data_IF_313416031014
#
_entry.id   IF_313416031014
#
_cell.length_a   1.000
_cell.length_b   1.000
_cell.length_c   1.000
_cell.angle_alpha   90.00
_cell.angle_beta   90.00
_cell.angle_gamma   90.00
#
_symmetry.space_group_name_H-M   'P 1'
#
loop_
_entity.id
_entity.type
_entity.pdbx_description
1 polymer ?
#
# COMPACT_ATOMS: atom_id res chain seq x y z
N UNK A 1 8.12 -6.82 9.19
CA UNK A 1 8.80 -8.25 8.03
C UNK A 1 10.06 -7.63 7.31
N UNK A 2 10.40 -8.15 7.08
CA UNK A 2 12.09 -8.93 7.16
C UNK A 2 12.20 -8.95 5.23
N UNK A 3 12.53 -7.82 4.63
CA UNK A 3 12.05 -7.42 3.11
C UNK A 3 13.60 -7.55 2.55
N UNK A 4 14.54 -7.35 3.30
CA UNK A 4 16.05 -7.21 3.04
C UNK A 4 16.54 -8.38 2.18
N UNK A 5 16.14 -9.58 2.52
CA UNK A 5 16.55 -10.46 1.99
C UNK A 5 15.38 -11.01 0.28
N UNK A 6 14.53 -10.53 0.18
CA UNK A 6 14.20 -9.86 -0.71
C UNK A 6 14.30 -9.36 -1.83
N UNK A 7 15.10 -8.16 -1.49
CA UNK A 7 15.77 -6.80 -1.78
C UNK A 7 16.92 -7.21 -2.71
N UNK A 8 18.14 -7.78 -1.63
CA UNK A 8 19.19 -8.50 -2.09
C UNK A 8 18.73 -9.81 -3.17
N UNK A 9 18.07 -10.75 -3.38
CA UNK A 9 17.57 -11.12 -4.28
C UNK A 9 17.07 -10.78 -5.72
N UNK A 10 16.34 -9.74 -5.66
CA UNK A 10 16.03 -8.96 -6.77
C UNK A 10 16.98 -8.03 -7.61
N UNK A 11 18.07 -7.71 -7.00
CA UNK A 11 19.80 -7.14 -7.05
C UNK A 11 20.16 -8.30 -7.65
N UNK A 12 20.18 -9.29 -7.18
CA UNK A 12 21.07 -10.73 -7.68
C UNK A 12 21.00 -11.46 -8.68
N UNK A 13 19.30 -11.07 -8.83
CA UNK A 13 18.49 -11.97 -10.16
C UNK A 13 18.71 -10.39 -11.11
N UNK A 14 18.61 -9.37 -10.96
CA UNK A 14 17.88 -8.46 -12.39
C UNK A 14 16.63 -8.83 -12.29
N UNK A 15 15.89 -9.15 -11.53
CA UNK A 15 14.09 -9.21 -11.26
C UNK A 15 14.00 -7.49 -11.53
N UNK A 16 12.89 -7.33 -12.63
CA UNK A 16 11.93 -6.37 -12.53
C UNK A 16 11.42 -5.64 -11.22
N UNK A 17 11.22 -6.65 -10.01
CA UNK A 17 10.04 -6.68 -8.78
C UNK A 17 10.47 -7.66 -8.09
N UNK A 18 10.22 -7.56 -7.00
CA UNK A 18 10.04 -8.53 -5.90
C UNK A 18 8.66 -8.75 -5.00
N UNK A 19 8.23 -9.38 -4.51
CA UNK A 19 7.08 -9.36 -3.88
C UNK A 19 6.97 -10.33 -2.16
N UNK A 20 6.70 -9.66 -1.57
CA UNK A 20 7.13 -10.95 -0.01
C UNK A 20 5.49 -10.37 0.25
N UNK A 21 5.17 -11.76 1.41
CA UNK A 21 3.82 -12.06 1.95
C UNK A 21 4.52 -12.37 3.15
N UNK A 22 3.16 -12.05 4.09
CA UNK A 22 3.21 -12.55 5.38
C UNK A 22 2.67 -14.06 5.32
N UNK A 23 2.61 -14.49 6.87
CA UNK A 23 2.26 -15.79 6.81
C UNK A 23 0.91 -16.16 6.76
N UNK A 24 0.19 -15.53 6.92
CA UNK A 24 -1.44 -16.19 6.62
C UNK A 24 -1.82 -15.18 5.36
N UNK A 25 -1.05 -14.13 4.77
CA UNK A 25 -0.99 -13.45 3.07
C UNK A 25 -1.84 -12.70 3.18
N UNK A 26 -2.52 -12.20 4.10
CA UNK A 26 -3.51 -10.71 4.68
C UNK A 26 -2.70 -9.35 3.95
N UNK A 27 -1.13 -9.41 4.24
CA UNK A 27 -0.64 -8.35 3.71
C UNK A 27 0.80 -8.81 2.75
N UNK A 28 0.80 -7.53 1.82
CA UNK A 28 2.31 -7.62 0.86
C UNK A 28 2.86 -6.29 1.22
N UNK A 29 4.17 -6.80 0.59
CA UNK A 29 5.17 -5.64 0.52
C UNK A 29 6.14 -6.15 -0.86
N UNK A 30 6.55 -4.93 -1.30
CA UNK A 30 7.27 -4.90 -2.90
C UNK A 30 8.27 -4.41 -2.56
N UNK A 31 9.38 -5.14 -3.64
CA UNK A 31 10.75 -4.17 -3.84
C UNK A 31 10.40 -3.88 -5.40
N UNK A 32 11.49 -2.68 -5.46
CA UNK A 32 11.38 -2.49 -6.98
C UNK A 32 13.09 -3.00 -7.39
N UNK A 33 12.88 -2.92 -8.77
CA UNK A 33 14.67 -3.13 -9.50
C UNK A 33 15.40 -2.82 -9.13
N UNK A 34 15.57 -2.06 -8.18
CA UNK A 34 16.97 -1.68 -7.51
C UNK A 34 17.01 -2.42 -6.25
N UNK A 35 15.64 -3.55 -5.70
CA UNK A 35 15.66 -3.22 -4.52
C UNK A 35 14.80 -2.35 -3.19
N UNK A 36 14.46 -1.49 -3.33
CA UNK A 36 14.35 -0.72 -2.57
C UNK A 36 13.17 -1.31 -2.19
N UNK A 37 12.48 -0.87 -0.60
CA UNK A 37 11.23 -1.36 0.21
C UNK A 37 10.53 -0.19 -0.66
N UNK A 38 9.52 -1.28 -1.29
CA UNK A 38 8.16 -0.20 -0.90
C UNK A 38 6.70 -1.05 0.08
N UNK A 39 6.40 -0.06 0.37
CA UNK A 39 5.34 -0.76 1.68
C UNK A 39 3.84 -0.43 1.10
N UNK A 40 2.82 -0.70 2.18
CA UNK A 40 1.78 -0.19 1.88
C UNK A 40 1.59 1.11 1.04
N UNK A 41 1.82 1.82 1.93
CA UNK A 41 1.85 3.08 1.83
C UNK A 41 1.77 3.63 -0.33
N UNK A 42 3.06 3.32 -0.26
CA UNK A 42 3.59 3.18 -2.02
C UNK A 42 2.45 2.47 -2.52
N UNK A 43 2.02 1.33 -2.03
CA UNK A 43 1.31 0.69 -3.35
C UNK A 43 -0.17 1.43 -3.31
N UNK A 44 -0.77 1.76 -2.20
CA UNK A 44 -2.08 2.20 -1.92
C UNK A 44 -1.78 3.50 -2.83
N UNK A 45 -0.81 4.48 -3.24
CA UNK A 45 -0.43 5.21 -3.97
C UNK A 45 -0.62 4.94 -5.52
N UNK A 46 -0.13 3.44 -6.03
CA UNK A 46 -0.18 2.95 -7.04
C UNK A 46 -1.52 2.47 -7.32
N UNK A 47 -2.19 1.97 -6.66
CA UNK A 47 -3.25 1.87 -7.16
C UNK A 47 -4.05 2.82 -7.30
N UNK A 48 -4.65 3.68 -6.48
CA UNK A 48 -5.36 5.03 -6.11
C UNK A 48 -5.10 5.67 -7.82
N UNK A 49 -4.05 5.88 -8.11
CA UNK A 49 -3.66 6.63 -9.60
C UNK A 49 -3.99 5.76 -10.42
N UNK A 50 -4.20 4.48 -10.74
CA UNK A 50 -4.05 3.64 -11.71
C UNK A 50 -5.83 3.71 -11.63
N UNK A 51 -6.49 3.44 -10.71
CA UNK A 51 -7.78 3.19 -10.36
C UNK A 51 -8.65 4.42 -10.93
N UNK A 52 -8.00 5.39 -10.30
CA UNK A 52 -8.84 6.86 -10.91
C UNK A 52 -8.99 6.91 -12.16
N UNK A 53 -7.41 6.80 -13.14
CA UNK A 53 -7.07 6.33 -14.39
C UNK A 53 -7.78 5.79 -14.80
N UNK A 54 -8.17 4.49 -14.86
CA UNK A 54 -9.30 3.78 -15.08
C UNK A 54 -10.93 3.84 -15.19
N UNK A 55 -11.14 4.71 -14.04
CA UNK A 55 -12.65 4.92 -13.90
C UNK A 55 -13.09 4.28 -12.90
N UNK A 56 -11.97 3.04 -12.23
CA UNK A 56 -12.51 2.10 -11.61
C UNK A 56 -12.68 2.73 -9.92
N UNK A 57 -11.67 3.81 -9.79
CA UNK A 57 -11.72 4.06 -8.19
C UNK A 57 -12.83 4.94 -7.67
N UNK A 58 -13.99 4.33 -6.48
CA UNK A 58 -14.72 5.18 -5.94
C UNK A 58 -14.68 5.44 -4.72
N UNK A 59 -15.52 6.54 -4.71
CA UNK A 59 -15.69 7.08 -3.09
C UNK A 59 -14.04 7.45 -2.94
N UNK A 60 -13.77 8.15 -1.63
CA UNK A 60 -12.43 8.57 -0.80
C UNK A 60 -11.48 6.69 -0.68
N UNK A 61 -10.54 7.53 -1.06
CA UNK A 61 -8.92 6.55 -0.77
C UNK A 61 -9.20 6.28 0.97
N UNK A 62 -8.79 5.18 1.57
CA UNK A 62 -8.72 5.24 3.44
C UNK A 62 -7.57 4.71 3.59
N UNK A 63 -6.99 5.38 4.31
CA UNK A 63 -5.53 5.17 5.24
C UNK A 63 -5.42 5.38 6.50
N UNK A 64 -4.67 5.09 7.62
CA UNK A 64 -4.73 5.20 9.07
C UNK A 64 -4.38 6.63 9.37
N UNK A 65 -4.52 6.67 10.51
CA UNK A 65 -3.44 7.94 11.20
C UNK A 65 -2.19 7.58 11.10
N UNK A 66 -1.62 6.10 10.40
CA UNK A 66 -0.37 6.07 10.09
C UNK A 66 0.69 5.82 9.43
N UNK A 67 -0.91 6.45 8.09
CA UNK A 67 -0.22 6.40 6.65
C UNK A 67 0.82 8.16 6.51
N UNK A 68 1.89 7.52 5.72
CA UNK A 68 2.49 9.03 5.50
C UNK A 68 2.38 9.67 4.85
N UNK A 69 2.72 11.29 5.38
CA UNK A 69 2.10 12.42 4.87
C UNK A 69 2.57 12.51 3.77
N UNK A 70 3.21 12.24 3.37
CA UNK A 70 3.36 12.43 1.63
C UNK A 70 2.45 11.21 0.77
N UNK A 71 2.01 10.62 1.38
CA UNK A 71 0.82 9.76 0.61
C UNK A 71 -0.33 10.88 0.52
N UNK A 72 -0.51 11.43 1.45
CA UNK A 72 -1.75 12.41 1.52
C UNK A 72 -1.25 13.16 0.53
N UNK A 73 -0.56 14.00 0.96
CA UNK A 73 -0.04 15.03 -0.41
C UNK A 73 -0.05 15.00 -1.58
N UNK A 74 0.45 13.57 -2.30
CA UNK A 74 0.54 12.89 -3.41
C UNK A 74 -0.64 12.38 -3.97
N UNK A 75 -1.88 12.45 -3.14
CA UNK A 75 -3.11 12.02 -3.78
C UNK A 75 -4.07 13.50 -3.45
N UNK A 76 -3.18 14.42 -2.61
CA UNK A 76 -4.49 15.30 -3.02
C UNK A 76 -4.13 16.05 -4.26
N UNK A 77 -2.51 16.23 -4.86
CA UNK A 77 -2.24 16.71 -5.83
C UNK A 77 -2.95 16.32 -7.35
N UNK A 78 -3.53 14.82 -7.07
CA UNK A 78 -4.24 14.16 -7.92
C UNK A 78 -5.86 14.45 -7.81
N UNK A 79 -5.82 15.13 -7.04
CA UNK A 79 -7.62 15.54 -6.42
C UNK A 79 -8.14 14.09 -6.40
N UNK A 80 -7.71 13.39 -5.72
CA UNK A 80 -8.09 12.40 -4.86
C UNK A 80 -8.72 12.73 -3.29
N UNK A 81 -9.76 12.35 -3.36
CA UNK A 81 -10.29 12.26 -1.52
C UNK A 81 -9.16 11.19 -0.65
N UNK A 82 -8.74 11.69 0.20
CA UNK A 82 -8.32 10.96 1.31
C UNK A 82 -8.63 10.98 2.81
N UNK A 83 -9.13 10.01 3.76
CA UNK A 83 -9.55 10.13 4.67
C UNK A 83 -8.94 9.42 5.63
N UNK A 84 -8.74 9.66 6.72
CA UNK A 84 -7.58 8.83 7.82
C UNK A 84 -9.18 8.39 8.76
N UNK A 85 -8.31 7.33 8.84
CA UNK A 85 -9.25 6.18 9.84
C UNK A 85 -8.06 5.85 11.52
N UNK A 86 -8.94 5.75 12.28
CA UNK A 86 -8.10 4.69 13.54
C UNK A 86 -7.38 3.95 12.95
N UNK A 87 -6.45 3.95 13.96
CA UNK A 87 -5.16 2.44 13.31
C UNK A 87 -5.82 1.07 13.64
N UNK A 88 -5.89 -0.29 12.66
CA UNK A 88 -6.57 -1.12 12.27
C UNK A 88 -7.80 -1.37 11.07
N UNK A 89 -7.23 -2.20 10.67
CA UNK A 89 -8.12 -3.09 9.39
C UNK A 89 -9.50 -2.88 9.21
N UNK A 90 -10.36 -2.93 10.84
CA UNK A 90 -11.47 -2.31 10.71
C UNK A 90 -11.88 -0.91 10.56
N UNK A 91 -11.64 -0.64 10.94
CA UNK A 91 -12.02 1.31 10.66
C UNK A 91 -11.49 1.49 9.36
N UNK A 92 -10.55 0.86 8.67
CA UNK A 92 -10.27 1.50 7.13
C UNK A 92 -11.36 0.67 6.61
N UNK A 93 -11.68 -0.66 7.04
CA UNK A 93 -12.57 -1.08 6.50
C UNK A 93 -14.52 -0.35 6.38
N UNK A 94 -14.68 0.14 7.70
CA UNK A 94 -15.86 0.77 8.00
C UNK A 94 -15.78 1.78 7.31
N UNK A 95 -15.15 2.66 7.39
CA UNK A 95 -14.51 4.27 6.68
C UNK A 95 -14.99 3.96 4.56
N UNK A 96 -14.22 2.74 4.42
CA UNK A 96 -14.86 2.63 2.81
C UNK A 96 -16.40 2.01 2.64
N UNK A 97 -16.71 1.57 3.65
CA UNK A 97 -17.64 0.87 3.33
C UNK A 97 -19.12 2.29 3.69
N UNK A 98 -19.06 2.85 4.48
CA UNK A 98 -19.93 4.23 5.05
C UNK A 98 -19.86 5.16 4.04
N UNK A 99 -18.46 5.39 3.37
CA UNK A 99 -17.55 6.40 2.61
C UNK A 99 -18.29 6.00 0.99
N UNK A 100 -18.67 4.70 0.91
CA UNK A 100 -19.05 4.08 -0.89
C UNK A 100 -17.53 3.86 -1.21
N UNK A 101 -16.56 3.61 -0.45
CA UNK A 101 -15.26 3.70 -1.41
C UNK A 101 -14.81 1.97 -1.45
N UNK A 102 -13.68 2.24 -2.19
CA UNK A 102 -13.16 0.68 -3.18
C UNK A 102 -11.98 0.42 -2.56
N UNK A 103 -11.13 1.40 -2.21
CA UNK A 103 -9.90 1.36 -1.87
C UNK A 103 -9.29 1.94 -0.95
N UNK A 104 -8.41 1.25 0.09
CA UNK A 104 -8.11 1.33 1.41
C UNK A 104 -6.87 1.16 1.83
N UNK A 105 -6.10 0.83 2.36
CA UNK A 105 -5.05 -0.19 3.62
C UNK A 105 -4.27 0.72 4.58
N UNK A 106 -3.18 0.11 4.87
CA UNK A 106 -2.10 0.26 6.34
C UNK A 106 -1.10 0.50 5.37
N UNK A 107 0.15 1.10 5.82
CA UNK A 107 1.27 1.43 5.71
C UNK A 107 1.83 0.25 6.17
N UNK A 108 1.56 -1.09 6.77
CA UNK A 108 2.20 -2.87 6.90
C UNK A 108 1.90 -3.15 5.80
N UNK A 109 1.24 -3.20 4.74
CA UNK A 109 0.97 -3.97 3.40
C UNK A 109 -0.74 -4.41 3.49
N UNK A 110 -1.40 -4.21 4.50
CA UNK A 110 -2.56 -4.55 4.92
C UNK A 110 -3.70 -3.65 3.90
N UNK A 111 -3.92 -4.42 2.59
CA UNK A 111 -4.34 -3.55 1.57
C UNK A 111 -5.99 -3.86 1.33
N UNK A 112 -6.87 -2.93 1.13
CA UNK A 112 -8.85 -3.62 1.03
C UNK A 112 -8.67 -2.93 -0.39
N UNK A 113 -9.17 -4.02 -1.46
CA UNK A 113 -9.57 -3.55 -2.79
C UNK A 113 -10.79 -4.24 -2.50
N UNK A 114 -11.74 -3.46 -2.50
CA UNK A 114 -13.27 -4.21 -2.36
C UNK A 114 -13.80 -4.40 -3.55
N UNK A 115 -13.75 -4.39 -4.09
CA UNK A 115 -14.36 -4.41 -5.68
C UNK A 115 -13.91 -5.76 -6.39
N UNK A 116 -12.88 -6.24 -5.39
CA UNK A 116 -12.27 -8.02 -5.44
C UNK A 116 -12.45 -8.66 -4.69
N UNK A 117 -12.00 -8.37 -3.40
CA UNK A 117 -12.77 -9.27 -2.03
C UNK A 117 -13.00 -8.48 -1.09
N UNK A 118 -13.36 -8.93 0.20
CA UNK A 118 -13.98 -8.27 1.23
C UNK A 118 -13.26 -8.25 2.71
N UNK A 119 -11.77 -8.30 2.35
CA UNK A 119 -10.98 -8.18 3.49
C UNK A 119 -9.50 -7.96 2.71
N UNK A 120 -8.54 -7.78 3.77
CA UNK A 120 -7.12 -7.49 3.23
C UNK A 120 -6.78 -8.94 2.53
N UNK A 121 -6.26 -8.60 1.38
CA UNK A 121 -5.66 -9.94 0.88
C UNK A 121 -4.17 -9.88 -0.17
N UNK A 122 -3.27 -9.73 0.73
CA UNK A 122 -2.03 -9.42 -0.43
C UNK A 122 -1.77 -9.83 -1.80
N UNK A 123 -2.23 -11.29 -2.26
CA UNK A 123 -2.00 -12.12 -3.21
C UNK A 123 -3.08 -11.15 -4.32
N UNK A 124 -4.03 -10.72 -4.08
CA UNK A 124 -5.01 -9.57 -4.59
C UNK A 124 -4.35 -8.18 -4.90
N UNK A 125 -4.00 -8.13 -3.87
CA UNK A 125 -3.08 -6.52 -4.07
C UNK A 125 -2.20 -6.74 -4.57
N UNK A 126 -1.51 -7.75 -4.67
CA UNK A 126 0.27 -8.00 -5.28
C UNK A 126 -0.53 -7.96 -7.16
N UNK A 127 -1.68 -8.76 -7.76
CA UNK A 127 -2.02 -8.72 -8.82
C UNK A 127 -2.60 -7.57 -9.38
N UNK A 128 -3.36 -6.72 -8.25
CA UNK A 128 -4.05 -5.28 -8.45
C UNK A 128 -2.43 -4.43 -9.05
N UNK A 129 -1.49 -4.57 -8.03
CA UNK A 129 -0.16 -3.50 -8.47
C UNK A 129 0.36 -3.99 -9.56
N UNK A 130 0.02 -5.40 -10.24
CA UNK A 130 1.38 -6.05 -11.44
C UNK A 130 0.12 -5.66 -12.60
N UNK A 131 -1.02 -5.68 -12.37
CA UNK A 131 -2.00 -4.84 -13.15
C UNK A 131 -2.00 -3.55 -13.73
N UNK A 132 -1.83 -2.92 -12.58
CA UNK A 132 -1.41 -1.77 -12.47
C UNK A 132 -0.54 -1.44 -13.38
N UNK A 133 0.36 -1.75 -12.96
CA UNK A 133 2.15 -1.57 -13.93
C UNK A 133 2.02 -1.77 -15.71
N UNK A 134 1.34 -2.83 -15.44
CA UNK A 134 1.36 -3.92 -17.32
C UNK A 134 0.61 -2.67 -17.58
N UNK A 135 -0.60 -2.19 -17.00
CA UNK A 135 -1.94 -1.42 -17.85
C UNK A 135 -1.35 -0.36 -18.77
N UNK A 136 -0.19 0.48 -17.59
CA UNK A 136 0.64 1.96 -18.15
C UNK A 136 1.71 1.49 -18.51
N UNK A 137 2.54 0.05 -18.68
CA UNK A 137 4.02 -0.24 -19.25
C UNK A 137 4.72 0.22 -17.99
N UNK A 138 4.52 0.37 -17.25
CA UNK A 138 5.23 1.14 -16.17
C UNK A 138 6.16 -0.14 -15.00
N UNK A 139 7.67 0.47 -14.89
CA UNK A 139 7.99 -0.27 -13.48
C UNK A 139 7.57 0.15 -12.33
N UNK A 140 7.95 -0.75 -11.15
CA UNK A 140 6.91 -0.23 -10.10
C UNK A 140 8.05 1.24 -9.29
N UNK A 141 9.34 1.57 -9.69
CA UNK A 141 9.78 2.71 -9.44
C UNK A 141 9.47 4.20 -9.84
N UNK A 142 9.03 3.48 -11.40
CA UNK A 142 8.32 4.60 -12.49
C UNK A 142 6.77 4.93 -12.05
N UNK A 143 6.18 3.68 -11.35
CA UNK A 143 5.05 4.16 -10.54
C UNK A 143 4.68 5.15 -9.65
N UNK A 144 6.17 4.83 -9.34
CA UNK A 144 6.04 5.60 -7.91
C UNK A 144 6.26 7.16 -7.69
N UNK A 145 7.12 7.45 -8.88
CA UNK A 145 7.54 8.60 -9.34
C UNK A 145 7.11 10.31 -8.54
N UNK A 146 5.82 10.27 -8.60
CA UNK A 146 5.35 11.45 -7.69
C UNK A 146 5.36 11.40 -6.38
N UNK A 147 6.07 10.53 -5.47
CA UNK A 147 5.33 10.23 -4.32
C UNK A 147 6.42 10.73 -3.52
N UNK A 148 6.60 11.44 -2.86
CA UNK A 148 7.68 11.96 -2.07
C UNK A 148 7.41 12.05 -0.61
N UNK A 149 7.84 10.85 0.66
CA UNK A 149 6.93 10.13 1.73
C UNK A 149 8.19 11.24 2.52
N UNK A 150 7.56 11.61 3.50
CA UNK A 150 8.37 12.34 4.43
C UNK A 150 8.88 11.64 5.55
N UNK A 151 10.20 11.86 6.12
CA UNK A 151 10.97 11.26 6.76
C UNK A 151 9.72 10.63 8.26
N UNK A 152 9.49 9.79 8.47
CA UNK A 152 9.07 9.12 9.03
C UNK A 152 9.46 7.72 9.61
N UNK A 153 9.48 7.88 11.19
CA UNK A 153 10.22 6.48 11.82
C UNK A 153 9.16 6.40 13.18
N UNK A 154 8.85 4.73 12.86
CA UNK A 154 8.36 4.02 14.43
C UNK A 154 9.23 3.55 14.76
N UNK A 155 8.90 3.63 16.42
CA UNK A 155 9.65 2.54 17.05
C UNK A 155 9.02 2.14 18.07
N UNK A 156 8.91 0.69 18.05
CA UNK A 156 7.98 -0.25 19.03
C UNK A 156 8.98 -0.45 20.18
N UNK A 157 8.63 0.44 21.39
CA UNK A 157 9.15 -0.20 22.71
C UNK A 157 8.60 -1.27 23.69
N UNK A 158 9.56 -2.24 23.63
CA UNK A 158 9.08 -3.23 24.24
C UNK A 158 8.37 -2.92 25.74
N UNK A 159 7.59 -2.48 26.35
CA UNK A 159 7.07 -2.46 27.73
C UNK A 159 7.47 -3.91 28.78
N UNK A 160 8.08 -3.62 30.04
CA UNK A 160 8.51 -4.75 30.43
C UNK A 160 7.76 -4.76 31.60
N UNK A 161 6.97 -6.21 30.84
CA UNK A 161 6.33 -6.45 32.17
C UNK A 161 4.94 -5.84 32.88
N UNK A 162 3.95 -5.66 32.27
CA UNK A 162 2.75 -4.98 33.35
C UNK A 162 1.50 -4.00 32.50
N UNK A 163 0.31 -5.29 32.49
CA UNK A 163 -0.81 -5.10 32.46
C UNK A 163 -1.53 -4.11 31.04
N UNK A 164 -2.46 -4.68 30.43
CA UNK A 164 -3.53 -5.66 30.92
C UNK A 164 -4.33 -6.21 29.46
#
# INVERSE_FOLDING_TARGET
>A
THIDNLAAKVRESGAQLGIAFDGDGDRVLMADDQGNPVDGDDLLYVLARSWQASGRLTGTVVGTLMTNYGLEQALAALHIPFQRAKVGDRYVHQALVEGGGTLGGETSGHLLCLDRATTGDGIVSALQVLEALGRDGQSLREALGSLSKVPQKTVNVRLGGGAA
#
